data_IF_331992728022
#
_entry.id   IF_331992728022
#
_cell.length_a   1.000
_cell.length_b   1.000
_cell.length_c   1.000
_cell.angle_alpha   90.00
_cell.angle_beta   90.00
_cell.angle_gamma   90.00
#
_symmetry.space_group_name_H-M   'P 1'
#
loop_
_entity.id
_entity.type
_entity.pdbx_description
1 polymer ?
#
# COMPACT_ATOMS: atom_id res chain seq x y z
N UNK A 1 30.98 8.16 -11.15
CA UNK A 1 29.15 8.95 -10.38
C UNK A 1 29.18 9.23 -12.43
N UNK A 2 28.32 8.82 -12.39
CA UNK A 2 27.34 8.96 -13.58
C UNK A 2 26.66 9.97 -13.50
N UNK A 3 26.90 11.08 -14.11
CA UNK A 3 26.06 12.40 -14.30
C UNK A 3 25.41 12.17 -15.00
N UNK A 4 23.88 11.65 -14.75
CA UNK A 4 22.55 12.06 -15.16
C UNK A 4 22.30 13.42 -15.86
N UNK A 5 21.62 13.09 -17.38
CA UNK A 5 21.02 14.32 -18.09
C UNK A 5 19.94 14.90 -17.34
N UNK A 6 19.72 15.92 -17.04
CA UNK A 6 18.51 16.60 -16.68
C UNK A 6 17.33 15.71 -17.25
N UNK A 7 17.38 15.63 -18.69
CA UNK A 7 15.78 14.67 -19.45
C UNK A 7 16.16 13.11 -18.91
N UNK A 8 17.29 12.84 -18.34
CA UNK A 8 17.34 10.98 -18.22
C UNK A 8 16.54 11.22 -16.73
N UNK A 9 17.23 11.90 -15.78
CA UNK A 9 16.74 12.17 -14.45
C UNK A 9 15.01 12.34 -14.37
N UNK A 10 14.94 13.26 -14.96
CA UNK A 10 13.36 13.35 -15.91
C UNK A 10 12.26 12.35 -16.16
N UNK A 11 12.64 11.29 -17.03
CA UNK A 11 12.56 10.68 -17.42
C UNK A 11 12.08 9.16 -16.12
N UNK A 12 13.53 9.29 -15.53
CA UNK A 12 13.45 8.22 -14.28
C UNK A 12 12.20 8.20 -13.49
N UNK A 13 12.01 10.01 -13.00
CA UNK A 13 11.00 10.31 -11.75
C UNK A 13 9.73 10.58 -12.09
N UNK A 14 9.78 10.11 -14.00
CA UNK A 14 8.22 9.93 -14.18
C UNK A 14 7.84 8.59 -14.12
N UNK A 15 8.77 7.61 -14.68
CA UNK A 15 8.58 5.92 -14.26
C UNK A 15 8.39 5.55 -12.69
N UNK A 16 9.07 6.52 -11.88
CA UNK A 16 8.84 6.29 -10.42
C UNK A 16 7.35 6.38 -10.08
N UNK A 17 7.15 7.52 -10.33
CA UNK A 17 5.43 7.79 -10.28
C UNK A 17 4.59 7.46 -10.80
N UNK A 18 4.79 6.89 -11.67
CA UNK A 18 3.99 5.75 -12.28
C UNK A 18 3.71 4.74 -11.46
N UNK A 19 4.74 3.90 -11.61
CA UNK A 19 4.60 2.79 -10.43
C UNK A 19 4.00 3.41 -9.07
N UNK A 20 4.64 4.34 -8.05
CA UNK A 20 3.89 4.70 -7.55
C UNK A 20 1.98 4.61 -7.43
N UNK A 21 1.81 5.62 -8.18
CA UNK A 21 0.42 5.40 -8.52
C UNK A 21 -0.07 4.29 -8.18
N UNK A 22 0.48 3.28 -9.26
CA UNK A 22 0.17 1.54 -9.38
C UNK A 22 0.14 0.94 -7.85
N UNK A 23 0.93 1.81 -7.09
CA UNK A 23 0.55 0.73 -5.57
C UNK A 23 -0.06 1.42 -4.61
N UNK A 24 0.16 2.96 -5.14
CA UNK A 24 -1.30 3.40 -3.67
C UNK A 24 -2.64 2.57 -4.64
N UNK A 25 -2.90 2.43 -5.77
CA UNK A 25 -3.95 2.32 -6.18
C UNK A 25 -4.14 0.32 -5.46
N UNK A 26 -3.42 -0.39 -5.52
CA UNK A 26 -2.85 -1.58 -4.85
C UNK A 26 -3.56 -1.05 -3.26
N UNK A 27 -2.67 -0.18 -2.59
CA UNK A 27 -2.74 0.10 -1.43
C UNK A 27 -4.50 0.17 -0.77
N UNK A 28 -4.86 1.18 -1.96
CA UNK A 28 -6.62 1.91 -1.91
C UNK A 28 -7.56 0.79 -1.88
N UNK A 29 -7.07 -0.72 -2.47
CA UNK A 29 -8.09 -1.74 -2.64
C UNK A 29 -7.72 -2.45 -1.55
N UNK A 30 -6.75 -2.64 -1.17
CA UNK A 30 -6.64 -2.92 0.44
C UNK A 30 -7.54 -2.37 1.51
N UNK A 31 -7.29 -0.82 1.94
CA UNK A 31 -8.23 -0.20 2.65
C UNK A 31 -9.40 -0.54 2.56
N UNK A 32 -10.01 -0.59 1.31
CA UNK A 32 -11.34 -0.52 0.94
C UNK A 32 -11.76 -1.74 1.53
N UNK A 33 -11.38 -3.28 1.60
CA UNK A 33 -11.25 -4.58 1.71
C UNK A 33 -11.28 -4.33 3.51
N UNK A 34 -10.95 -3.89 4.24
CA UNK A 34 -10.52 -3.72 5.44
C UNK A 34 -11.69 -2.81 5.89
N UNK A 35 -12.25 -1.60 5.57
CA UNK A 35 -13.64 -1.18 5.57
C UNK A 35 -14.41 -1.88 5.44
N UNK A 36 -14.94 -2.93 4.55
CA UNK A 36 -15.47 -3.64 4.09
C UNK A 36 -15.96 -5.07 5.59
N UNK A 37 -14.27 -5.52 5.82
CA UNK A 37 -14.36 -6.42 7.15
C UNK A 37 -14.62 -5.67 8.33
N UNK A 38 -14.25 -4.43 8.71
CA UNK A 38 -15.13 -3.80 9.97
C UNK A 38 -16.83 -3.35 9.88
N UNK A 39 -17.20 -3.11 8.89
CA UNK A 39 -18.73 -2.87 8.55
C UNK A 39 -19.08 -4.15 9.27
N UNK A 40 -18.63 -5.35 8.09
CA UNK A 40 -19.25 -6.91 8.71
C UNK A 40 -19.13 -6.95 10.30
N UNK A 41 -17.97 -6.83 10.70
CA UNK A 41 -17.92 -7.06 12.40
C UNK A 41 -19.10 -5.93 12.76
N UNK A 42 -19.15 -4.74 12.13
CA UNK A 42 -20.15 -4.19 12.95
C UNK A 42 -21.85 -4.29 13.00
N UNK A 43 -22.12 -4.79 11.93
CA UNK A 43 -23.49 -4.77 11.82
C UNK A 43 -23.84 -5.81 11.53
N UNK A 44 -23.08 -7.67 12.39
CA UNK A 44 -23.38 -8.59 12.61
C UNK A 44 -23.27 -9.11 14.17
N UNK A 45 -24.23 -9.55 14.77
CA UNK A 45 -23.31 -10.55 16.06
C UNK A 45 -22.65 -11.67 15.71
N UNK A 46 -21.22 -11.30 15.68
CA UNK A 46 -19.84 -12.40 15.76
C UNK A 46 -19.74 -13.13 17.02
N UNK A 47 -19.46 -14.37 17.04
CA UNK A 47 -18.41 -14.75 17.81
C UNK A 47 -17.50 -14.18 17.66
N UNK A 48 -16.83 -14.96 19.21
CA UNK A 48 -15.51 -14.16 19.74
C UNK A 48 -14.53 -14.60 18.56
N UNK A 49 -14.78 -15.51 18.12
CA UNK A 49 -13.79 -16.56 16.99
C UNK A 49 -14.02 -15.94 15.86
N UNK A 50 -15.17 -15.47 14.99
CA UNK A 50 -15.27 -15.01 13.94
C UNK A 50 -14.74 -13.35 14.09
N UNK A 51 -14.92 -12.68 15.02
CA UNK A 51 -13.67 -11.93 15.26
C UNK A 51 -12.56 -11.38 15.06
N UNK A 52 -11.89 -12.84 15.89
CA UNK A 52 -10.37 -12.99 15.75
C UNK A 52 -9.78 -13.44 14.27
N UNK A 53 -10.85 -14.09 13.61
CA UNK A 53 -10.49 -13.91 12.31
C UNK A 53 -10.89 -13.01 11.36
N UNK A 54 -12.08 -12.18 11.62
CA UNK A 54 -11.99 -10.72 11.05
C UNK A 54 -10.15 -9.95 11.22
N UNK A 55 -10.81 -9.70 12.46
CA UNK A 55 -8.94 -9.30 13.31
C UNK A 55 -7.91 -9.83 12.36
N UNK A 56 -7.49 -10.93 12.42
CA UNK A 56 -5.85 -11.81 11.34
C UNK A 56 -6.15 -10.94 9.87
N UNK A 57 -7.37 -11.09 9.51
CA UNK A 57 -7.57 -10.63 7.84
C UNK A 57 -6.71 -9.09 8.25
N UNK A 58 -7.15 -8.13 8.57
CA UNK A 58 -7.30 -6.61 8.94
C UNK A 58 -5.97 -6.45 9.29
N UNK A 59 -5.00 -7.00 10.16
CA UNK A 59 -3.73 -7.34 10.32
C UNK A 59 -3.17 -7.45 9.40
N UNK A 60 -3.16 -8.84 8.72
CA UNK A 60 -2.75 -9.15 7.33
C UNK A 60 -2.77 -7.74 6.59
N UNK A 61 -4.08 -7.39 6.17
CA UNK A 61 -4.04 -6.26 5.09
C UNK A 61 -2.83 -4.97 5.66
N UNK A 62 -3.10 -4.64 6.69
CA UNK A 62 -2.50 -3.74 7.45
C UNK A 62 -0.59 -3.55 7.08
N UNK A 63 -0.22 -5.07 7.09
CA UNK A 63 1.33 -5.52 7.26
C UNK A 63 1.37 -4.90 5.33
N UNK A 64 0.46 -5.79 4.71
CA UNK A 64 0.47 -5.93 3.38
C UNK A 64 0.83 -4.28 2.74
N UNK A 65 -0.40 -3.71 3.12
CA UNK A 65 -0.25 -2.06 2.93
C UNK A 65 1.25 -1.52 3.32
N UNK A 66 1.70 -2.12 4.43
CA UNK A 66 3.37 -1.00 5.04
C UNK A 66 3.72 -1.53 4.27
N UNK A 67 4.38 -2.50 3.95
CA UNK A 67 4.97 -3.32 2.83
C UNK A 67 5.08 -2.82 1.36
N UNK A 68 3.88 -2.39 0.65
CA UNK A 68 3.43 -1.77 -0.91
C UNK A 68 3.89 -0.87 -0.58
N UNK A 69 3.82 0.04 0.46
CA UNK A 69 4.10 1.75 0.45
C UNK A 69 5.58 2.02 0.92
N UNK A 70 6.12 1.13 1.96
CA UNK A 70 7.76 1.32 1.78
C UNK A 70 8.23 0.83 0.13
N UNK A 71 8.14 -0.11 -0.13
CA UNK A 71 8.48 -0.32 -2.04
C UNK A 71 8.41 0.53 -2.68
N UNK A 72 7.59 1.59 -2.52
CA UNK A 72 7.03 2.50 -3.59
C UNK A 72 7.75 3.97 -2.94
N UNK A 73 7.49 4.99 -2.01
CA UNK A 73 7.43 5.76 -1.28
C UNK A 73 8.55 6.79 -1.70
N UNK A 74 10.16 5.75 -1.89
CA UNK A 74 10.96 6.40 -2.30
C UNK A 74 11.28 6.50 -3.51
N UNK A 75 11.82 7.70 -4.27
CA UNK A 75 12.82 7.58 -5.69
C UNK A 75 14.27 6.98 -4.98
N UNK A 76 14.56 5.84 -5.97
CA UNK A 76 15.63 5.49 -5.75
C UNK A 76 17.27 6.31 -5.94
N UNK A 77 17.24 7.42 -6.95
CA UNK A 77 17.97 8.37 -7.04
C UNK A 77 17.88 9.36 -5.51
N UNK A 78 17.00 9.60 -5.06
CA UNK A 78 16.87 10.84 -3.90
C UNK A 78 16.99 10.40 -2.49
N UNK A 79 16.93 8.78 -2.38
CA UNK A 79 17.59 8.12 -1.04
C UNK A 79 18.83 8.50 -0.89
N UNK A 80 19.00 8.82 0.21
CA UNK A 80 20.71 9.31 0.65
C UNK A 80 21.52 8.14 2.19
#
# INVERSE_FOLDING_TARGET
>A
MLVLSNDDYLTLKLEWAKLRIEKLDEIEAKLRKMKELAEFARDYKLSKKQIDLVNAKIHKFQQEILDLDEQSRTFWLDAH
#
